data_IF_352318616621
#
_entry.id   IF_352318616621
#
_cell.length_a   1.000
_cell.length_b   1.000
_cell.length_c   1.000
_cell.angle_alpha   90.00
_cell.angle_beta   90.00
_cell.angle_gamma   90.00
#
_symmetry.space_group_name_H-M   'P 1'
#
loop_
_entity.id
_entity.type
_entity.pdbx_description
1 polymer ?
#
# COMPACT_ATOMS: atom_id res chain seq x y z
N UNK A 1 2.02 -5.55 19.74
CA UNK A 1 0.67 -5.55 19.32
C UNK A 1 0.69 -6.78 18.88
N UNK A 2 -0.56 -7.36 18.83
CA UNK A 2 -1.36 -8.22 18.08
C UNK A 2 -1.92 -7.60 16.56
N UNK A 3 -1.83 -8.75 15.71
CA UNK A 3 -2.18 -8.66 14.53
C UNK A 3 -4.19 -7.50 14.04
N UNK A 4 -4.69 -8.23 14.87
CA UNK A 4 -6.25 -7.39 15.49
C UNK A 4 -5.96 -5.88 15.68
N UNK A 5 -5.10 -5.54 16.66
CA UNK A 5 -5.09 -4.62 17.77
C UNK A 5 -4.19 -3.68 16.76
N UNK A 6 -3.40 -3.94 15.37
CA UNK A 6 -3.00 -3.20 13.99
C UNK A 6 -4.01 -2.91 13.29
N UNK A 7 -4.83 -4.10 12.81
CA UNK A 7 -5.74 -3.76 11.83
C UNK A 7 -6.82 -2.62 12.16
N UNK A 8 -7.26 -2.40 13.59
CA UNK A 8 -8.29 -1.96 14.40
C UNK A 8 -7.75 -0.36 14.22
N UNK A 9 -6.71 -0.18 14.38
CA UNK A 9 -6.04 1.00 14.06
C UNK A 9 -6.01 1.29 12.98
N UNK A 10 -5.58 0.60 12.24
CA UNK A 10 -5.46 0.76 10.48
C UNK A 10 -7.02 1.34 10.77
N UNK A 11 -8.12 0.52 10.72
CA UNK A 11 -9.12 1.09 10.49
C UNK A 11 -9.61 2.56 10.98
N UNK A 12 -8.95 2.72 12.19
CA UNK A 12 -9.15 4.41 12.52
C UNK A 12 -8.25 5.29 11.80
N UNK A 13 -7.47 4.72 11.15
CA UNK A 13 -6.25 5.52 10.41
C UNK A 13 -7.12 5.60 8.91
N UNK A 14 -7.48 4.82 8.55
CA UNK A 14 -8.36 4.75 7.32
C UNK A 14 -9.49 6.10 7.14
N UNK A 15 -10.99 5.13 8.10
CA UNK A 15 -11.47 6.12 8.81
C UNK A 15 -10.93 7.72 8.78
N UNK A 16 -10.12 8.06 9.38
CA UNK A 16 -9.31 9.33 9.59
C UNK A 16 -9.69 10.14 8.36
N UNK A 17 -8.34 9.39 7.62
CA UNK A 17 -7.87 9.61 6.21
C UNK A 17 -8.52 9.76 5.41
N UNK A 18 -9.34 9.07 4.89
CA UNK A 18 -10.35 9.24 3.61
C UNK A 18 -11.41 8.97 4.30
N UNK A 19 -12.16 9.35 5.33
CA UNK A 19 -13.97 9.22 5.64
C UNK A 19 -14.30 8.31 5.14
N UNK A 20 -14.27 6.80 5.17
CA UNK A 20 -14.96 5.65 4.88
C UNK A 20 -15.59 5.04 6.55
N UNK A 21 -16.24 4.09 5.95
CA UNK A 21 -16.95 3.89 7.39
C UNK A 21 -16.15 2.20 7.57
N UNK A 22 -15.86 2.01 8.92
CA UNK A 22 -15.30 0.93 9.66
C UNK A 22 -16.05 -0.46 8.91
N UNK A 23 -16.59 -0.69 8.33
CA UNK A 23 -17.44 -1.87 7.98
C UNK A 23 -16.96 -1.80 6.32
N UNK A 24 -16.35 -0.64 5.60
CA UNK A 24 -16.05 -1.02 4.37
C UNK A 24 -14.70 -0.94 4.36
N UNK A 25 -13.87 -0.51 5.26
CA UNK A 25 -12.82 -1.01 5.86
C UNK A 25 -12.26 -2.96 6.04
N UNK A 26 -12.57 -3.43 4.88
CA UNK A 26 -12.03 -4.50 5.34
C UNK A 26 -10.79 -5.26 4.78
N UNK A 27 -10.12 -6.27 5.20
CA UNK A 27 -8.14 -7.06 5.31
C UNK A 27 -8.13 -6.93 3.84
N UNK A 28 -9.17 -7.17 2.62
CA UNK A 28 -9.06 -7.58 1.38
C UNK A 28 -9.57 -6.36 0.73
N UNK A 29 -9.80 -5.54 1.21
CA UNK A 29 -10.42 -4.24 0.42
C UNK A 29 -9.40 -3.47 -0.13
N UNK A 30 -9.26 -3.20 -1.42
CA UNK A 30 -8.28 -2.09 -1.86
C UNK A 30 -8.38 -0.78 -1.45
N UNK A 31 -7.60 0.00 -1.35
CA UNK A 31 -7.20 1.34 -1.21
C UNK A 31 -7.35 2.27 -2.00
N UNK A 32 -7.44 2.13 -3.22
CA UNK A 32 -8.12 2.56 -4.49
C UNK A 32 -9.39 2.16 -4.75
N UNK A 33 -9.36 1.21 -5.41
CA UNK A 33 -10.63 0.33 -6.06
C UNK A 33 -11.74 0.58 -5.03
N UNK A 34 -11.89 0.06 -3.94
CA UNK A 34 -12.86 -0.07 -2.94
C UNK A 34 -12.94 1.21 -1.74
N UNK A 35 -12.16 2.08 -1.60
CA UNK A 35 -11.92 2.93 -0.60
C UNK A 35 -11.59 4.18 -1.43
N UNK A 36 -11.64 4.00 -2.31
CA UNK A 36 -11.53 5.46 -3.03
C UNK A 36 -10.43 6.46 -2.75
N UNK A 37 -9.33 5.96 -2.32
CA UNK A 37 -8.11 6.57 -2.42
C UNK A 37 -7.28 7.11 -3.41
N UNK A 38 -6.69 8.43 -3.38
CA UNK A 38 -6.48 9.11 -4.11
C UNK A 38 -4.98 10.01 -3.92
N UNK A 39 -4.25 10.19 -4.78
CA UNK A 39 -2.53 10.51 -4.79
C UNK A 39 -1.98 10.89 -3.33
N UNK A 40 -3.27 12.03 -3.10
CA UNK A 40 -2.53 12.87 -1.88
C UNK A 40 -3.21 12.29 -0.70
N UNK A 41 -4.05 11.19 -0.85
CA UNK A 41 -4.33 10.48 0.43
C UNK A 41 -3.60 9.55 0.83
N UNK A 42 -2.79 8.79 0.20
CA UNK A 42 -1.72 8.17 0.41
C UNK A 42 -0.46 8.93 1.31
N UNK A 43 -0.28 10.34 0.80
CA UNK A 43 0.67 11.14 2.16
C UNK A 43 -0.50 11.07 3.62
N UNK A 44 -1.40 11.54 3.56
CA UNK A 44 -2.12 11.35 4.77
C UNK A 44 -2.29 10.75 5.66
N UNK A 45 -2.11 8.75 5.37
CA UNK A 45 -2.21 7.62 5.25
C UNK A 45 -0.67 8.08 6.27
N UNK A 46 0.03 7.72 5.13
CA UNK A 46 1.07 7.57 5.82
C UNK A 46 1.73 8.36 6.97
N UNK A 47 1.36 9.64 6.80
CA UNK A 47 2.08 10.84 8.09
C UNK A 47 0.91 10.12 8.90
N UNK A 48 -0.69 9.71 9.37
CA UNK A 48 -1.01 9.18 10.16
C UNK A 48 -0.72 7.43 11.13
N UNK A 49 -0.31 6.60 9.82
CA UNK A 49 0.45 5.56 10.52
C UNK A 49 1.77 5.72 10.81
N UNK A 50 2.80 6.91 10.87
CA UNK A 50 4.11 7.31 11.57
C UNK A 50 2.96 7.93 13.00
N UNK A 51 2.11 8.77 13.29
CA UNK A 51 1.96 9.27 14.02
C UNK A 51 1.41 8.10 15.38
N UNK A 52 0.11 7.17 15.02
CA UNK A 52 -0.22 6.39 15.27
C UNK A 52 0.76 5.04 16.06
N UNK A 53 1.61 4.50 15.27
CA UNK A 53 2.51 3.79 15.82
C UNK A 53 3.95 4.08 16.22
N UNK A 54 4.11 5.51 15.69
CA UNK A 54 5.47 6.30 16.94
C UNK A 54 7.26 5.18 16.14
N UNK A 55 6.51 5.80 14.42
CA UNK A 55 7.63 5.14 14.31
C UNK A 55 7.31 6.02 12.37
N UNK A 56 9.38 6.08 11.57
CA UNK A 56 9.31 6.43 10.50
C UNK A 56 8.88 5.76 9.37
N UNK A 57 8.19 6.47 8.44
CA UNK A 57 8.36 5.82 7.56
C UNK A 57 9.08 6.81 6.16
N UNK A 58 10.37 5.88 5.20
CA UNK A 58 10.88 6.64 4.22
C UNK A 58 10.23 6.94 3.46
N UNK A 59 10.59 7.73 2.44
CA UNK A 59 9.95 8.86 1.00
C UNK A 59 9.61 7.19 0.21
N UNK A 60 8.84 6.92 -0.48
CA UNK A 60 8.50 6.08 -1.70
C UNK A 60 9.24 4.09 -0.44
N UNK A 61 8.96 4.32 1.02
CA UNK A 61 9.18 2.71 1.43
C UNK A 61 7.91 2.25 1.50
N UNK A 62 6.50 2.73 1.83
CA UNK A 62 5.12 2.23 2.27
C UNK A 62 4.27 2.25 0.88
N UNK A 63 4.98 3.28 -0.77
CA UNK A 63 4.13 3.47 -1.75
C UNK A 63 5.53 3.73 -2.54
N UNK A 64 5.48 3.34 -3.91
CA UNK A 64 6.57 3.51 -4.90
C UNK A 64 5.74 4.99 -5.38
N UNK A 65 6.87 6.12 -5.22
CA UNK A 65 7.19 6.62 -5.66
C UNK A 65 7.66 7.12 -7.12
N UNK A 66 6.96 7.98 -7.83
CA UNK A 66 7.74 7.95 -9.48
C UNK A 66 8.21 6.53 -9.90
N UNK A 67 7.50 5.97 -9.87
CA UNK A 67 6.93 4.14 -10.52
C UNK A 67 7.09 4.68 -12.10
N UNK A 68 5.76 5.32 -12.16
CA UNK A 68 5.40 5.71 -13.76
C UNK A 68 6.32 6.06 -14.61
N UNK A 69 7.28 7.31 -14.02
CA UNK A 69 8.26 8.48 -14.34
C UNK A 69 9.49 7.30 -15.02
N UNK A 70 9.31 6.59 -14.43
CA UNK A 70 11.38 5.28 -14.80
C UNK A 70 10.70 4.94 -15.91
N UNK A 71 11.57 4.86 -16.80
CA UNK A 71 11.24 3.97 -18.21
C UNK A 71 11.82 2.55 -18.11
N UNK A 72 12.71 2.48 -16.97
CA UNK A 72 12.98 0.53 -16.99
C UNK A 72 12.21 -0.21 -16.09
N UNK A 73 11.29 0.82 -15.77
CA UNK A 73 10.67 -0.07 -14.78
C UNK A 73 8.87 -0.39 -15.17
N UNK A 74 8.58 1.22 -16.02
CA UNK A 74 7.31 1.32 -16.61
C UNK A 74 7.86 1.77 -18.13
N UNK A 75 7.29 0.26 -19.17
CA UNK A 75 6.85 1.03 -20.01
C UNK A 75 5.30 0.45 -20.67
N UNK A 76 4.66 1.83 -21.92
CA UNK A 76 3.60 1.53 -22.27
C UNK A 76 2.60 1.24 -21.16
N UNK A 77 2.65 2.03 -20.16
CA UNK A 77 1.71 1.89 -19.10
C UNK A 77 1.95 0.51 -18.49
N UNK A 78 2.31 -0.37 -18.56
CA UNK A 78 2.93 -1.98 -18.34
C UNK A 78 4.36 -1.91 -17.00
N UNK A 79 4.42 -2.41 -16.03
CA UNK A 79 5.60 -3.10 -15.11
C UNK A 79 6.23 -3.91 -16.25
N UNK A 80 7.97 -3.80 -16.18
CA UNK A 80 8.79 -4.15 -16.64
C UNK A 80 9.05 -5.39 -15.85
N UNK A 81 10.05 -6.35 -16.42
CA UNK A 81 10.53 -7.46 -15.30
C UNK A 81 11.40 -6.69 -14.32
N UNK A 82 12.12 -5.63 -14.87
CA UNK A 82 12.94 -4.95 -13.78
C UNK A 82 12.08 -3.90 -12.57
N UNK A 83 11.17 -3.34 -13.10
CA UNK A 83 10.07 -2.81 -12.30
C UNK A 83 9.73 -3.89 -11.44
N UNK A 84 8.71 -4.96 -11.53
CA UNK A 84 8.28 -6.00 -10.99
C UNK A 84 9.35 -6.50 -9.54
N UNK A 85 10.90 -6.78 -10.13
CA UNK A 85 11.56 -7.50 -9.16
C UNK A 85 11.95 -6.13 -8.13
N UNK A 86 11.95 -4.73 -8.82
CA UNK A 86 12.15 -3.91 -7.75
C UNK A 86 10.97 -3.94 -6.57
N UNK A 87 9.68 -3.94 -7.04
CA UNK A 87 8.64 -3.86 -6.41
C UNK A 87 8.55 -5.10 -5.17
N UNK A 88 8.48 -6.14 -5.93
CA UNK A 88 8.65 -7.42 -4.35
C UNK A 88 9.59 -6.89 -3.58
N UNK A 89 11.23 -6.35 -4.36
CA UNK A 89 12.09 -6.11 -3.29
C UNK A 89 11.64 -5.09 -2.51
N UNK A 90 11.19 -3.96 -2.67
CA UNK A 90 10.61 -3.33 -1.63
C UNK A 90 9.48 -2.95 -0.86
N UNK A 91 8.40 -3.72 -1.63
CA UNK A 91 6.91 -4.03 -1.27
C UNK A 91 6.89 -4.96 -0.62
N UNK A 92 7.24 -6.08 0.41
CA UNK A 92 7.38 -7.31 0.65
C UNK A 92 6.04 -7.26 1.70
N UNK A 93 5.71 -5.94 1.68
CA UNK A 93 3.86 -6.50 2.48
C UNK A 93 2.87 -6.28 1.45
N UNK A 94 3.18 -6.58 0.16
CA UNK A 94 2.19 -6.56 -0.98
C UNK A 94 2.29 -8.26 -1.61
N UNK A 95 1.47 -8.60 -1.94
CA UNK A 95 0.99 -9.86 -2.45
C UNK A 95 0.53 -9.34 -3.90
N UNK A 96 2.07 -9.76 -5.01
CA UNK A 96 2.30 -9.25 -6.31
C UNK A 96 1.68 -10.82 -6.87
N UNK A 97 1.44 -11.94 -6.40
CA UNK A 97 0.88 -12.81 -7.29
C UNK A 97 -0.02 -12.77 -8.39
N UNK A 98 -0.80 -11.47 -8.21
CA UNK A 98 -1.81 -11.56 -9.27
C UNK A 98 -1.42 -11.16 -10.29
N UNK A 99 0.19 -10.30 -10.43
CA UNK A 99 -0.03 -9.50 -11.59
C UNK A 99 1.88 -10.85 -12.21
N UNK A 100 2.18 -11.63 -11.80
CA UNK A 100 3.24 -12.46 -11.92
C UNK A 100 2.93 -12.82 -13.52
N UNK A 101 2.09 -13.60 -13.62
CA UNK A 101 1.75 -13.93 -14.81
C UNK A 101 0.01 -13.08 -15.04
N UNK A 102 -0.43 -12.04 -14.59
CA UNK A 102 -1.08 -11.44 -15.02
C UNK A 102 -0.96 -9.90 -15.61
N UNK A 103 -2.20 -9.10 -15.57
CA UNK A 103 -2.06 -7.78 -16.13
C UNK A 103 -1.40 -7.03 -15.16
N UNK A 104 -0.09 -6.87 -15.56
CA UNK A 104 0.51 -5.45 -15.29
C UNK A 104 0.55 -4.23 -15.74
N UNK A 105 -0.40 -4.10 -16.04
CA UNK A 105 -0.52 -2.71 -16.03
C UNK A 105 -0.75 -1.40 -14.78
N UNK A 106 0.21 -0.66 -14.73
CA UNK A 106 0.19 0.30 -13.54
C UNK A 106 -0.70 0.73 -12.87
N UNK A 107 -2.61 1.08 -13.34
CA UNK A 107 -3.43 1.59 -12.54
C UNK A 107 -3.83 0.23 -12.12
N UNK A 108 -3.42 -0.64 -12.23
CA UNK A 108 -4.18 -1.75 -11.35
C UNK A 108 -2.86 -2.30 -10.00
N UNK A 109 -1.81 -1.80 -10.28
CA UNK A 109 -0.57 -2.38 -9.05
C UNK A 109 -1.44 -0.90 -7.99
N UNK A 110 -1.80 0.06 -8.30
CA UNK A 110 -2.88 0.07 -6.81
C UNK A 110 -3.85 -0.08 -6.37
N UNK A 111 -4.32 -1.22 -7.24
CA UNK A 111 -5.01 -2.25 -6.69
C UNK A 111 -4.84 -3.01 -5.93
N UNK A 112 -3.79 -3.52 -6.01
CA UNK A 112 -3.26 -4.41 -5.13
C UNK A 112 -2.51 -3.99 -3.64
N UNK A 113 -2.66 -2.57 -3.52
CA UNK A 113 -2.43 -2.12 -2.43
C UNK A 113 -4.09 -1.97 -1.09
N UNK A 114 -3.72 -2.99 -0.09
CA UNK A 114 -5.23 -3.29 0.32
C UNK A 114 -4.90 -2.96 1.67
N UNK A 115 -6.12 -2.97 2.45
CA UNK A 115 -6.35 -2.91 4.21
C UNK A 115 -5.14 -3.81 4.96
N UNK A 116 -5.16 -4.80 4.53
CA UNK A 116 -4.20 -5.78 4.63
C UNK A 116 -2.73 -5.72 4.41
N UNK A 117 -2.66 -5.54 3.21
CA UNK A 117 -0.82 -4.74 3.16
C UNK A 117 -0.38 -3.47 4.04
N UNK A 118 -1.37 -2.39 4.41
CA UNK A 118 -1.10 -1.71 5.74
C UNK A 118 -0.61 -2.19 6.79
N UNK A 119 -1.43 -3.27 7.19
CA UNK A 119 -1.06 -3.75 8.51
C UNK A 119 -0.61 -4.90 8.62
N UNK A 120 0.59 -5.49 7.58
CA UNK A 120 1.42 -6.19 7.50
C UNK A 120 2.65 -5.59 7.42
N UNK A 121 2.75 -4.40 6.41
CA UNK A 121 3.67 -3.67 6.55
C UNK A 121 4.22 -2.87 7.99
N UNK A 122 3.15 -2.51 8.81
CA UNK A 122 3.00 -2.08 10.23
C UNK A 122 3.37 -3.22 11.22
N UNK A 123 3.47 -4.71 10.93
CA UNK A 123 3.78 -5.43 11.74
C UNK A 123 5.20 -5.75 11.57
N UNK A 124 5.52 -5.81 9.89
CA UNK A 124 7.36 -5.80 9.71
C UNK A 124 7.54 -4.49 10.43
N UNK A 125 7.55 -3.34 10.28
CA UNK A 125 8.25 -2.02 11.26
C UNK A 125 8.31 -2.13 12.99
N UNK A 126 7.07 -3.18 12.78
CA UNK A 126 6.71 -2.88 14.88
C UNK A 126 8.31 -4.24 15.04
N UNK A 127 7.99 -5.07 14.19
CA UNK A 127 9.38 -6.46 14.68
C UNK A 127 10.85 -5.99 14.07
N UNK A 128 10.85 -4.36 13.34
CA UNK A 128 12.64 -4.60 13.01
C UNK A 128 13.05 -3.83 14.35
#
# INVERSE_FOLDING_TARGET
>A
MSHDEIFQKIQEVLDDALGVDEDEVTPEASLTADLGAESIDFLDIVFRIEKTFDFKISQGELFPENLTENPDWVADGNLTDAGLTMLKDRMTHVDFTAIENGDRNVSKIGDLITVNSLVNFVEIKLAG
#
